data_IF_573799678800
#
_entry.id   IF_573799678800
#
_cell.length_a   1.000
_cell.length_b   1.000
_cell.length_c   1.000
_cell.angle_alpha   90.00
_cell.angle_beta   90.00
_cell.angle_gamma   90.00
#
_symmetry.space_group_name_H-M   'P 1'
#
loop_
_entity.id
_entity.type
_entity.pdbx_description
1 polymer ?
#
# COMPACT_ATOMS: atom_id res chain seq x y z
N UNK A 1 -3.34 6.46 11.67
CA UNK A 1 -4.24 5.59 10.56
C UNK A 1 -4.64 4.12 11.57
N UNK A 2 -3.30 3.44 11.74
CA UNK A 2 -3.74 2.24 12.66
C UNK A 2 -3.82 1.77 13.81
N UNK A 3 -3.79 3.45 14.62
CA UNK A 3 -3.90 2.90 15.95
C UNK A 3 -5.83 3.71 15.87
N UNK A 4 -6.43 4.46 14.81
CA UNK A 4 -7.87 4.69 15.10
C UNK A 4 -8.66 3.74 14.70
N UNK A 5 -7.86 2.79 13.49
CA UNK A 5 -8.72 1.78 13.04
C UNK A 5 -8.58 0.34 14.45
N UNK A 6 -7.51 0.12 14.58
CA UNK A 6 -7.19 -0.88 15.98
C UNK A 6 -8.34 -0.54 16.82
N UNK A 7 -8.09 0.86 17.60
CA UNK A 7 -9.51 1.34 19.20
C UNK A 7 -11.03 1.29 18.24
N UNK A 8 -11.69 1.29 17.05
CA UNK A 8 -12.38 1.57 16.35
C UNK A 8 -12.95 0.03 16.24
N UNK A 9 -12.10 -1.38 15.91
CA UNK A 9 -12.55 -2.77 16.20
C UNK A 9 -12.66 -2.40 17.89
N UNK A 10 -11.36 -2.70 18.86
CA UNK A 10 -11.96 -2.71 19.98
C UNK A 10 -13.34 -2.42 20.55
N UNK A 11 -13.73 -0.95 19.76
CA UNK A 11 -15.17 -0.38 20.47
C UNK A 11 -16.07 -1.02 20.14
N UNK A 12 -16.06 -1.46 18.90
CA UNK A 12 -17.12 -2.05 17.76
C UNK A 12 -16.98 -3.74 18.38
N UNK A 13 -16.51 -4.57 19.05
CA UNK A 13 -16.57 -5.59 19.01
C UNK A 13 -17.30 -6.03 20.58
N UNK A 14 -17.74 -4.70 21.48
CA UNK A 14 -18.61 -4.85 22.71
C UNK A 14 -19.86 -5.28 22.30
N UNK A 15 -20.94 -6.00 22.96
CA UNK A 15 -22.24 -6.42 22.67
C UNK A 15 -23.22 -5.39 22.35
N UNK A 16 -22.96 -4.29 22.90
CA UNK A 16 -23.85 -3.04 22.61
C UNK A 16 -23.70 -2.45 21.53
N UNK A 17 -22.69 -2.64 20.52
CA UNK A 17 -21.93 -2.54 19.06
C UNK A 17 -22.92 -3.24 18.07
N UNK A 18 -23.45 -4.51 18.49
CA UNK A 18 -24.43 -5.30 17.53
C UNK A 18 -25.15 -4.70 16.44
N UNK A 19 -24.87 -4.37 15.41
CA UNK A 19 -25.82 -4.17 14.40
C UNK A 19 -25.63 -2.48 14.13
N UNK A 20 -24.21 -1.85 14.67
CA UNK A 20 -23.82 -0.52 14.31
C UNK A 20 -23.57 -0.37 13.47
N UNK A 21 -23.33 0.65 12.54
CA UNK A 21 -21.77 0.97 11.92
C UNK A 21 -21.21 2.03 12.51
N UNK A 22 -20.26 1.73 12.63
CA UNK A 22 -18.94 2.56 12.34
C UNK A 22 -18.23 3.47 11.67
N UNK A 23 -17.81 4.73 11.84
CA UNK A 23 -17.15 5.96 10.99
C UNK A 23 -16.25 6.14 11.57
N UNK A 24 -15.06 6.06 10.96
CA UNK A 24 -13.25 6.44 11.66
C UNK A 24 -12.83 7.23 10.55
N UNK A 25 -12.02 8.01 11.33
CA UNK A 25 -11.06 9.42 10.03
C UNK A 25 -9.64 8.51 10.03
N UNK A 26 -9.25 8.65 8.23
CA UNK A 26 -8.01 8.57 8.42
C UNK A 26 -7.05 9.59 7.72
N UNK A 27 -6.36 10.03 8.48
CA UNK A 27 -6.32 11.89 8.71
C UNK A 27 -5.22 11.90 7.54
N UNK A 28 -4.82 11.13 6.69
CA UNK A 28 -3.59 11.01 6.35
C UNK A 28 -3.28 9.66 5.35
N UNK A 29 -2.57 9.99 4.23
CA UNK A 29 -1.95 8.89 3.27
C UNK A 29 -0.58 8.87 3.96
N UNK A 30 0.19 7.14 3.86
CA UNK A 30 1.10 6.71 4.36
C UNK A 30 2.07 7.13 3.35
N UNK A 31 1.83 7.70 2.67
CA UNK A 31 3.30 7.91 1.73
C UNK A 31 4.44 9.23 2.47
N UNK A 32 4.17 9.82 3.19
CA UNK A 32 5.04 10.62 4.07
C UNK A 32 5.45 10.32 5.12
N UNK A 33 5.59 9.05 5.29
CA UNK A 33 5.98 7.99 6.25
C UNK A 33 7.13 6.72 6.05
N UNK A 34 7.31 7.02 4.44
CA UNK A 34 8.31 6.22 4.66
C UNK A 34 9.49 6.02 4.93
N UNK A 35 10.18 6.98 5.61
CA UNK A 35 11.45 6.64 6.10
C UNK A 35 10.98 6.27 7.80
N UNK A 36 9.21 5.77 8.03
CA UNK A 36 9.24 5.61 9.66
C UNK A 36 9.28 3.97 9.61
N UNK A 37 9.68 3.77 10.58
CA UNK A 37 9.82 2.29 11.21
C UNK A 37 9.17 0.78 10.77
N UNK A 38 8.00 1.75 10.88
CA UNK A 38 6.11 0.72 9.94
C UNK A 38 6.46 0.54 8.41
N UNK A 39 7.56 0.79 7.96
CA UNK A 39 8.30 0.79 6.50
C UNK A 39 9.24 0.10 6.25
N UNK A 40 9.62 -0.29 7.31
CA UNK A 40 11.67 -0.44 7.35
C UNK A 40 11.78 -1.75 6.73
N UNK A 41 10.82 -2.97 6.83
CA UNK A 41 10.72 -4.18 5.74
C UNK A 41 10.40 -4.42 4.63
N UNK A 42 9.19 -3.43 4.22
CA UNK A 42 8.99 -2.84 2.66
C UNK A 42 10.40 -2.46 2.29
N UNK A 43 10.92 -0.85 2.86
CA UNK A 43 11.87 -0.44 2.56
C UNK A 43 13.35 -1.36 1.84
N UNK A 44 13.40 -2.10 3.26
CA UNK A 44 14.79 -3.82 2.92
C UNK A 44 14.52 -4.59 2.19
N UNK A 45 13.05 -4.88 1.87
CA UNK A 45 12.76 -5.49 0.74
C UNK A 45 13.00 -5.23 -0.62
N UNK A 46 12.22 -3.47 -0.86
CA UNK A 46 12.22 -2.71 -1.83
C UNK A 46 14.33 -2.92 -2.33
N UNK A 47 14.74 -2.77 -1.58
CA UNK A 47 16.06 -2.23 -1.85
C UNK A 47 17.10 -3.71 -2.14
N UNK A 48 16.68 -4.69 -1.67
CA UNK A 48 16.95 -6.15 -1.59
C UNK A 48 16.77 -6.69 -3.66
N UNK A 49 15.57 -6.09 -3.72
CA UNK A 49 14.84 -6.54 -4.98
C UNK A 49 15.83 -6.39 -6.39
N UNK A 50 16.53 -7.45 -6.99
CA UNK A 50 16.97 -7.48 -8.29
C UNK A 50 16.50 -7.05 -9.23
N UNK A 51 17.19 -6.22 -10.61
CA UNK A 51 16.24 -5.83 -11.51
C UNK A 51 16.28 -7.13 -12.43
N UNK A 52 15.17 -7.30 -13.19
CA UNK A 52 14.94 -8.49 -14.22
C UNK A 52 15.44 -7.94 -15.23
N UNK A 53 16.12 -8.73 -16.05
CA UNK A 53 16.76 -8.24 -17.24
C UNK A 53 14.85 -7.98 -18.29
N UNK A 54 14.91 -7.49 -19.24
CA UNK A 54 13.87 -7.73 -20.23
C UNK A 54 13.79 -9.03 -20.38
N UNK A 55 12.54 -9.24 -20.58
CA UNK A 55 12.26 -10.40 -21.44
C UNK A 55 12.76 -10.37 -23.13
N UNK A 56 13.18 -11.36 -23.46
CA UNK A 56 13.54 -11.74 -25.03
C UNK A 56 12.50 -12.32 -25.44
N UNK A 57 12.24 -11.81 -26.81
CA UNK A 57 12.53 -10.66 -27.47
C UNK A 57 11.67 -9.38 -26.72
N UNK A 58 12.36 -8.08 -26.52
CA UNK A 58 11.76 -7.11 -25.91
C UNK A 58 10.64 -6.22 -26.95
N UNK A 59 9.58 -6.11 -26.66
CA UNK A 59 8.60 -5.19 -27.70
C UNK A 59 8.43 -4.14 -26.87
N UNK A 60 8.89 -2.92 -27.21
CA UNK A 60 8.69 -1.86 -26.21
C UNK A 60 6.94 -1.16 -26.55
N UNK A 61 6.39 -2.17 -27.73
CA UNK A 61 4.78 -1.60 -27.86
C UNK A 61 4.40 -2.53 -26.90
N UNK A 62 4.60 -3.60 -26.46
CA UNK A 62 3.39 -4.54 -25.36
C UNK A 62 3.71 -4.09 -24.45
N UNK A 63 4.46 -3.46 -23.68
CA UNK A 63 4.34 -2.86 -22.64
C UNK A 63 4.30 -0.98 -22.57
N UNK A 64 4.28 -0.31 -23.55
CA UNK A 64 3.38 0.89 -23.48
C UNK A 64 4.48 2.08 -23.22
N UNK A 65 5.87 1.53 -23.69
CA UNK A 65 6.80 2.13 -23.73
C UNK A 65 7.11 3.03 -25.14
N UNK A 66 6.75 2.63 -26.43
CA UNK A 66 6.22 3.62 -27.64
C UNK A 66 5.01 3.19 -28.25
N UNK A 67 4.94 3.88 -29.18
CA UNK A 67 2.97 3.94 -29.49
C UNK A 67 3.71 4.23 -30.90
N UNK A 68 2.49 3.86 -32.08
CA UNK A 68 3.41 3.54 -33.22
C UNK A 68 3.25 4.86 -33.96
N UNK A 69 3.79 6.06 -33.20
CA UNK A 69 4.61 7.33 -34.07
C UNK A 69 5.83 7.65 -33.67
N UNK A 70 6.73 6.59 -32.59
CA UNK A 70 7.71 6.64 -32.15
C UNK A 70 7.49 7.39 -30.63
#
# INVERSE_FOLDING_TARGET
AGAIVAATLDVMSRPEMVGKTAVAIVPSFGERYFTHPMFEEISQKAHSLKKQPLPEPFDNREYGFETERG
#
